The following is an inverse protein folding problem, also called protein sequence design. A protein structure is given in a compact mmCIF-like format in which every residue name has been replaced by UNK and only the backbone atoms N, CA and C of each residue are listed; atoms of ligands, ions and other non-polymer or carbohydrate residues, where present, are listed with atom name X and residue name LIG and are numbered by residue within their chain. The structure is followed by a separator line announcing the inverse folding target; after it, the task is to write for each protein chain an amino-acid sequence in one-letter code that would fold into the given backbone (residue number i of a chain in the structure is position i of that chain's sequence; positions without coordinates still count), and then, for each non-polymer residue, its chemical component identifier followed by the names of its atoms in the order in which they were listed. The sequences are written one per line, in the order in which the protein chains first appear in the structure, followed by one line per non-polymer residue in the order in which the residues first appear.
data_IF_872788062610
#
_entry.id   IF_872788062610
#
_cell.length_a   1.000
_cell.length_b   1.000
_cell.length_c   1.000
_cell.angle_alpha   90.00
_cell.angle_beta   90.00
_cell.angle_gamma   90.00
#
_symmetry.space_group_name_H-M   'P 1'
#
loop_
_entity.id
_entity.type
_entity.pdbx_description
1 polymer ?
#
# COMPACT_ATOMS: atom_id res chain seq x y z
N UNK A 1 16.56 17.74 -4.53
CA UNK A 1 16.01 16.82 -5.76
C UNK A 1 16.45 15.35 -5.21
N UNK A 2 15.69 14.40 -4.52
CA UNK A 2 15.11 13.25 -4.37
C UNK A 2 15.71 12.49 -5.15
N UNK A 3 16.48 11.64 -5.00
CA UNK A 3 17.45 10.69 -5.41
C UNK A 3 16.00 9.07 -5.39
N UNK A 4 15.75 9.41 -6.36
CA UNK A 4 14.56 7.72 -5.71
C UNK A 4 14.49 6.42 -6.92
N UNK A 5 14.19 5.54 -6.18
CA UNK A 5 14.95 4.06 -6.86
C UNK A 5 13.21 3.28 -6.26
N UNK A 6 12.76 2.73 -7.07
CA UNK A 6 11.88 1.40 -7.54
C UNK A 6 12.33 0.40 -6.38
N UNK A 7 11.77 -0.38 -5.89
CA UNK A 7 11.84 -2.01 -5.61
C UNK A 7 10.28 -2.54 -6.06
N UNK A 8 10.53 -3.33 -6.98
CA UNK A 8 9.24 -4.31 -7.48
C UNK A 8 8.62 -3.73 -8.39
N UNK A 9 7.93 -3.98 -9.47
CA UNK A 9 7.42 -3.49 -10.22
C UNK A 9 6.25 -3.70 -10.33
N UNK A 10 5.67 -5.16 -9.98
CA UNK A 10 4.39 -5.91 -10.03
C UNK A 10 2.89 -5.54 -9.30
N UNK A 11 3.16 -4.22 -8.41
CA UNK A 11 2.37 -3.64 -8.31
C UNK A 11 1.76 -2.20 -9.20
N UNK A 12 0.71 -2.37 -10.06
CA UNK A 12 0.30 -2.14 -11.44
C UNK A 12 0.30 -0.34 -11.15
N UNK A 13 0.24 -0.32 -10.10
CA UNK A 13 -0.50 1.74 -9.35
C UNK A 13 1.07 2.28 -10.17
N UNK A 14 2.56 1.56 -10.02
CA UNK A 14 3.53 1.96 -10.14
C UNK A 14 3.79 2.94 -11.67
N UNK A 15 2.85 1.97 -12.47
CA UNK A 15 3.17 2.67 -14.23
C UNK A 15 1.53 3.90 -14.10
N UNK A 16 1.02 4.02 -13.14
CA UNK A 16 0.46 5.24 -13.39
C UNK A 16 0.68 6.26 -12.69
N UNK A 17 1.92 5.76 -11.96
CA UNK A 17 2.65 7.04 -10.64
C UNK A 17 3.84 7.36 -11.79
N UNK A 18 4.59 6.39 -12.30
CA UNK A 18 5.83 6.96 -12.96
C UNK A 18 5.66 8.21 -13.85
N UNK A 19 5.19 8.42 -14.51
CA UNK A 19 4.82 9.79 -15.25
C UNK A 19 4.84 11.18 -14.78
N UNK A 20 4.21 11.01 -13.72
CA UNK A 20 4.12 12.10 -12.76
C UNK A 20 5.27 12.08 -11.81
N UNK A 21 5.74 10.86 -11.14
CA UNK A 21 7.49 11.28 -10.84
C UNK A 21 8.24 11.69 -11.49
N UNK A 22 8.61 11.14 -12.88
CA UNK A 22 9.04 11.77 -13.38
C UNK A 22 9.29 13.16 -13.99
N UNK A 23 7.91 13.21 -14.25
CA UNK A 23 7.44 15.11 -14.49
C UNK A 23 7.85 16.38 -13.19
N UNK A 24 8.44 15.22 -11.64
CA UNK A 24 8.27 16.11 -10.61
C UNK A 24 9.74 16.65 -10.39
N UNK A 25 10.03 18.18 -10.68
CA UNK A 25 11.12 18.90 -10.01
C UNK A 25 11.70 18.42 -9.04
N UNK A 26 11.30 18.41 -7.93
CA UNK A 26 11.49 17.67 -6.66
C UNK A 26 12.31 15.97 -6.59
N UNK A 27 12.03 15.25 -8.12
CA UNK A 27 12.39 13.58 -7.65
C UNK A 27 13.36 13.84 -8.71
N UNK A 28 14.29 12.88 -8.36
CA UNK A 28 14.79 12.14 -9.84
C UNK A 28 15.02 10.64 -9.59
N UNK A 29 14.14 9.90 -10.56
CA UNK A 29 14.23 8.85 -10.87
C UNK A 29 15.77 7.85 -11.37
N UNK A 30 16.22 7.21 -10.50
CA UNK A 30 17.82 6.82 -10.45
C UNK A 30 17.59 5.28 -11.46
N UNK A 31 16.75 4.62 -10.34
CA UNK A 31 17.26 2.66 -10.11
C UNK A 31 15.86 2.23 -10.40
N UNK A 32 15.73 0.72 -10.80
CA UNK A 32 14.32 0.15 -10.65
C UNK A 32 14.82 -1.26 -10.25
N UNK A 33 14.34 -2.23 -9.68
CA UNK A 33 14.59 -3.68 -9.70
C UNK A 33 13.32 -4.30 -9.59
N UNK A 34 13.12 -5.57 -9.95
CA UNK A 34 12.17 -6.61 -10.03
C UNK A 34 12.78 -7.82 -10.79
N UNK A 35 11.93 -9.25 -10.34
CA UNK A 35 12.30 -10.30 -10.52
C UNK A 35 11.53 -10.30 -11.63
N UNK A 36 10.74 -9.80 -12.39
CA UNK A 36 10.24 -9.82 -13.57
C UNK A 36 10.97 -9.06 -14.95
N UNK A 37 11.59 -9.83 -15.64
CA UNK A 37 12.47 -9.39 -16.59
C UNK A 37 11.86 -8.52 -17.59
N UNK A 38 10.62 -8.65 -17.86
CA UNK A 38 9.47 -7.96 -18.99
C UNK A 38 9.38 -6.52 -18.28
N UNK A 39 8.91 -6.41 -16.76
CA UNK A 39 9.15 -5.41 -16.71
C UNK A 39 10.40 -4.08 -16.27
N UNK A 40 11.82 -4.84 -16.26
CA UNK A 40 12.61 -3.96 -16.29
C UNK A 40 13.29 -3.33 -17.49
N UNK A 41 12.93 -4.07 -18.72
CA UNK A 41 12.73 -4.04 -19.97
C UNK A 41 11.71 -2.72 -20.29
N UNK A 42 10.39 -2.42 -19.62
CA UNK A 42 9.54 -2.00 -20.33
C UNK A 42 10.19 -0.63 -19.33
N UNK A 43 10.13 -0.74 -18.15
CA UNK A 43 10.50 1.09 -17.28
C UNK A 43 11.77 1.43 -17.70
N UNK A 44 12.98 0.50 -17.88
CA UNK A 44 14.68 1.02 -18.71
C UNK A 44 14.35 1.69 -19.64
N UNK A 45 13.30 1.04 -21.13
CA UNK A 45 12.58 2.22 -22.50
C UNK A 45 12.06 2.89 -22.16
N UNK A 46 10.93 3.08 -21.54
CA UNK A 46 10.04 4.49 -21.21
C UNK A 46 10.87 5.56 -20.25
N UNK A 47 11.21 4.97 -19.39
CA UNK A 47 12.28 6.20 -18.27
C UNK A 47 13.17 6.34 -17.91
N UNK A 48 14.37 5.15 -18.77
CA UNK A 48 15.68 5.60 -18.71
C UNK A 48 16.44 5.79 -17.85
N UNK A 49 15.84 4.63 -16.39
CA UNK A 49 16.49 4.18 -15.01
C UNK A 49 17.07 2.98 -15.72
N UNK A 50 18.46 3.11 -14.63
CA UNK A 50 19.02 2.05 -14.27
C UNK A 50 18.44 0.86 -13.89
N UNK A 51 18.39 -0.23 -14.38
CA UNK A 51 17.76 -1.37 -14.13
C UNK A 51 18.51 -2.79 -13.72
N UNK A 52 18.02 -3.59 -12.63
CA UNK A 52 18.67 -4.13 -11.52
C UNK A 52 17.58 -5.24 -11.20
N UNK A 53 18.50 -6.82 -11.09
CA UNK A 53 17.24 -8.04 -10.48
C UNK A 53 17.39 -8.33 -9.24
N UNK A 54 18.35 -7.44 -8.16
CA UNK A 54 18.36 -7.28 -6.57
C UNK A 54 18.59 -6.24 -6.18
N UNK A 55 18.08 -6.08 -4.86
CA UNK A 55 18.16 -4.46 -4.66
C UNK A 55 19.35 -4.70 -3.84
N UNK A 56 20.15 -5.30 -3.80
CA UNK A 56 21.50 -5.42 -3.45
C UNK A 56 22.36 -4.82 -3.95
N UNK A 57 22.13 -5.58 -5.72
CA UNK A 57 22.85 -5.34 -6.82
C UNK A 57 23.06 -3.33 -7.04
N UNK A 58 21.33 -3.10 -7.02
CA UNK A 58 20.53 -1.25 -6.98
C UNK A 58 21.45 -0.75 -5.92
N UNK A 59 21.95 -1.11 -4.80
CA UNK A 59 22.48 -0.21 -3.29
C UNK A 59 24.29 -0.36 -4.15
N UNK A 60 24.49 -1.34 -5.08
CA UNK A 60 26.32 -0.81 -5.43
C UNK A 60 26.34 0.18 -6.15
N UNK A 61 24.96 0.75 -6.84
CA UNK A 61 25.13 1.68 -8.19
C UNK A 61 25.11 3.15 -7.33
N UNK A 62 23.76 3.83 -8.26
CA UNK A 62 24.29 4.97 -8.32
C UNK A 62 23.45 5.29 -7.11
N UNK A 63 24.09 6.18 -5.94
CA UNK A 63 23.51 6.65 -4.62
C UNK A 63 21.98 7.10 -4.54
N UNK A 64 20.76 6.50 -3.91
CA UNK A 64 19.90 6.99 -3.18
C UNK A 64 19.37 7.59 -2.22
N UNK A 65 18.43 7.94 -2.55
CA UNK A 65 18.08 9.15 -0.63
C UNK A 65 16.69 7.94 -0.13
N UNK A 66 15.57 7.62 -1.25
CA UNK A 66 14.39 7.22 -0.55
C UNK A 66 14.03 5.97 -1.95
N UNK A 67 13.26 5.06 -1.84
CA UNK A 67 12.93 4.16 -2.51
C UNK A 67 11.36 3.92 -2.30
N UNK A 68 10.95 3.65 -3.72
CA UNK A 68 8.85 3.19 -3.35
C UNK A 68 9.21 1.77 -3.57
N UNK A 69 8.59 1.41 -3.31
CA UNK A 69 8.01 -0.05 -3.11
C UNK A 69 6.94 -0.82 -3.82
N UNK A 70 6.51 -1.40 -4.96
CA UNK A 70 5.83 -1.31 -5.72
C UNK A 70 5.79 -3.05 -5.85
N UNK A 71 6.16 -3.92 -5.02
CA UNK A 71 5.76 -5.49 -5.08
C UNK A 71 4.84 -6.14 -4.19
N UNK A 72 4.25 -7.39 -4.27
CA UNK A 72 3.24 -7.87 -3.38
C UNK A 72 3.52 -7.52 -1.83
N UNK A 73 2.61 -7.59 -1.02
CA UNK A 73 2.56 -6.99 0.63
C UNK A 73 3.37 -7.40 1.25
N UNK A 74 3.87 -8.57 1.14
CA UNK A 74 5.26 -10.00 1.88
C UNK A 74 6.41 -9.28 1.40
N UNK A 75 6.89 -9.36 0.52
CA UNK A 75 8.31 -9.22 -0.18
C UNK A 75 8.57 -7.99 -0.01
N UNK A 76 7.48 -7.14 -0.19
CA UNK A 76 7.39 -5.30 0.17
C UNK A 76 8.06 -4.91 1.24
N UNK A 77 7.30 -5.54 2.31
CA UNK A 77 7.49 -5.09 3.53
C UNK A 77 9.02 -5.89 4.07
N UNK A 78 9.75 -6.73 3.58
CA UNK A 78 11.02 -7.31 3.49
C UNK A 78 11.72 -6.36 2.97
N UNK A 79 11.60 -5.94 1.67
CA UNK A 79 12.84 -5.27 0.77
C UNK A 79 12.73 -3.73 1.57
N UNK A 80 11.53 -3.49 2.59
CA UNK A 80 11.28 -2.69 2.99
C UNK A 80 12.09 -2.05 4.30
N UNK A 81 12.55 -3.26 5.12
CA UNK A 81 13.35 -3.97 6.28
C UNK A 81 14.45 -3.09 5.52
N UNK A 82 15.05 -3.82 4.71
CA UNK A 82 16.53 -3.96 3.76
C UNK A 82 17.07 -2.45 3.36
N UNK A 83 16.19 -1.47 2.98
CA UNK A 83 15.67 -0.53 2.75
C UNK A 83 16.03 0.13 3.32
N UNK A 84 15.46 0.52 4.47
CA UNK A 84 15.80 1.30 5.92
C UNK A 84 16.98 1.01 6.48
N UNK A 85 17.30 -0.04 6.52
CA UNK A 85 18.64 -0.74 6.89
C UNK A 85 19.97 -0.29 6.03
N UNK A 86 19.44 -0.10 5.04
CA UNK A 86 20.69 0.70 4.16
C UNK A 86 20.47 1.89 4.27
N UNK A 87 19.63 2.58 5.09
CA UNK A 87 20.23 4.35 5.36
C UNK A 87 18.84 4.73 4.34
N UNK A 88 17.89 4.46 3.22
CA UNK A 88 16.92 4.94 2.53
C UNK A 88 15.86 5.28 3.01
N UNK A 89 15.13 6.56 2.97
CA UNK A 89 13.46 6.30 3.07
C UNK A 89 12.70 5.52 2.68
N UNK A 90 12.12 5.53 3.13
CA UNK A 90 10.62 3.91 2.00
C UNK A 90 9.71 4.57 1.84
N UNK A 91 8.86 4.42 0.54
CA UNK A 91 7.25 4.89 0.61
C UNK A 91 7.00 3.37 -0.04
N UNK A 92 5.86 3.23 1.06
CA UNK A 92 5.73 1.47 0.70
C UNK A 92 3.98 1.30 0.48
N UNK A 93 3.23 0.96 -1.05
CA UNK A 93 2.07 1.18 -1.52
C UNK A 93 1.28 0.49 -0.03
N UNK A 94 -0.19 0.65 -0.10
CA UNK A 94 -1.41 -0.03 0.81
C UNK A 94 -1.41 -1.06 0.58
N UNK A 95 -1.84 -2.15 1.52
CA UNK A 95 -1.37 -2.16 2.84
C UNK A 95 0.28 -2.35 3.13
N UNK A 96 0.67 -1.79 4.51
CA UNK A 96 1.50 -1.47 5.04
C UNK A 96 2.69 -2.98 5.10
N UNK A 97 1.66 -4.23 5.05
CA UNK A 97 2.45 -5.14 5.54
C UNK A 97 1.23 -6.26 4.61
N UNK A 98 1.83 -7.66 4.61
CA UNK A 98 0.75 -8.59 4.44
C UNK A 98 0.49 -9.29 6.08
N UNK A 99 1.41 -9.14 6.84
CA UNK A 99 1.24 -9.77 8.08
C UNK A 99 1.35 -8.33 9.20
N UNK A 100 0.99 -8.50 11.05
CA UNK A 100 1.32 -7.83 11.64
C UNK A 100 2.79 -7.72 11.75
N UNK A 101 3.67 -8.65 11.58
CA UNK A 101 4.98 -9.29 12.16
C UNK A 101 5.88 -8.39 10.86
N UNK A 102 5.31 -8.31 10.01
CA UNK A 102 5.97 -7.84 8.68
C UNK A 102 5.71 -6.25 9.02
N UNK A 103 4.83 -5.59 9.17
CA UNK A 103 4.39 -4.51 9.41
C UNK A 103 5.16 -3.82 11.10
N UNK A 104 5.16 -4.71 12.16
CA UNK A 104 5.84 -4.52 13.11
C UNK A 104 7.45 -3.93 13.01
N UNK A 105 7.97 -5.06 11.91
CA UNK A 105 9.40 -5.01 11.97
C UNK A 105 9.42 -3.69 11.13
N UNK A 106 9.02 -3.46 9.98
CA UNK A 106 8.97 -1.81 9.31
C UNK A 106 9.13 -0.97 9.77
N UNK A 107 8.40 -0.82 11.16
CA UNK A 107 7.84 0.47 11.89
C UNK A 107 9.55 0.59 12.86
N UNK A 108 9.68 -0.87 13.63
CA UNK A 108 10.62 -0.98 14.79
C UNK A 108 12.30 -0.54 13.47
N UNK A 109 12.20 -1.10 12.48
CA UNK A 109 13.35 -0.65 11.41
C UNK A 109 13.58 0.83 11.63
N UNK A 110 12.53 1.34 10.98
CA UNK A 110 12.36 2.99 10.60
C UNK A 110 12.68 3.25 11.85
N UNK A 111 12.27 3.37 12.85
CA UNK A 111 12.25 3.85 14.53
C UNK A 111 13.76 3.90 14.62
N UNK A 112 14.49 2.84 14.60
CA UNK A 112 15.91 2.28 15.01
C UNK A 112 17.00 3.09 14.06
N UNK A 113 16.75 3.06 12.49
CA UNK A 113 17.83 3.81 11.73
C UNK A 113 17.28 5.16 11.82
N UNK A 114 16.37 5.89 11.77
CA UNK A 114 15.76 7.10 11.81
C UNK A 114 15.09 7.81 10.91
N UNK A 115 15.34 6.74 9.84
CA UNK A 115 14.52 6.97 8.56
C UNK A 115 13.06 6.87 8.72
N UNK A 116 12.62 7.57 7.44
CA UNK A 116 11.14 7.86 7.38
C UNK A 116 10.54 6.50 6.75
N UNK A 117 9.60 6.15 7.13
CA UNK A 117 8.55 5.51 6.58
C UNK A 117 7.41 6.13 6.25
N UNK A 118 6.93 5.50 4.75
CA UNK A 118 5.62 6.20 4.55
C UNK A 118 4.66 5.24 3.65
N UNK A 119 3.81 5.02 4.23
CA UNK A 119 2.60 4.17 3.27
C UNK A 119 1.68 5.31 2.65
N UNK A 120 1.61 4.10 1.22
CA UNK A 120 0.94 5.55 0.16
C UNK A 120 -0.55 5.34 0.70
N UNK A 121 -1.12 6.38 1.05
CA UNK A 121 -2.69 6.17 1.34
C UNK A 121 -3.76 6.98 0.23
N UNK A 122 -3.96 6.39 -0.72
CA UNK A 122 -4.95 7.69 -1.68
C UNK A 122 -5.41 8.27 -0.70
N UNK A 123 -6.31 8.09 0.19
CA UNK A 123 -7.42 8.84 1.26
C UNK A 123 -6.53 10.31 1.20
N UNK A 124 -5.21 10.11 1.46
CA UNK A 124 -4.18 11.41 2.37
C UNK A 124 -4.58 12.12 1.24
N UNK A 125 -4.90 12.02 0.12
CA UNK A 125 -4.69 12.89 -1.32
C UNK A 125 -6.11 13.59 -1.74
N UNK A 126 -7.00 12.78 -1.12
CA UNK A 126 -8.14 13.10 -1.86
C UNK A 126 -8.99 14.54 -1.21
N UNK A 127 -9.01 15.67 -1.49
CA UNK A 127 -9.46 16.73 -0.93
C UNK A 127 -10.63 16.75 -0.36
N UNK A 128 -11.34 15.93 -1.08
CA UNK A 128 -13.11 15.96 -0.55
C UNK A 128 -12.94 14.73 0.84
N UNK A 129 -12.05 14.11 1.10
CA UNK A 129 -11.54 13.08 2.36
C UNK A 129 -11.11 13.68 2.98
N UNK A 130 -10.35 14.97 3.00
CA UNK A 130 -9.41 15.60 3.65
C UNK A 130 -10.22 16.93 4.91
N UNK A 131 -11.26 17.61 4.00
CA UNK A 131 -12.20 18.28 4.14
C UNK A 131 -13.25 17.65 5.29
N UNK A 132 -13.94 16.48 4.92
CA UNK A 132 -14.82 15.84 5.60
C UNK A 132 -14.15 15.35 7.30
N UNK A 133 -12.84 14.98 6.92
CA UNK A 133 -11.98 14.47 8.30
C UNK A 133 -11.82 16.01 8.87
N UNK A 134 -11.70 16.70 8.45
CA UNK A 134 -11.70 18.28 9.30
C UNK A 134 -13.14 18.94 9.62
N UNK A 135 -13.86 18.48 9.40
CA UNK A 135 -15.43 18.79 9.81
C UNK A 135 -15.96 17.85 11.01
N UNK A 136 -15.30 16.53 10.72
CA UNK A 136 -15.48 15.29 11.98
C UNK A 136 -14.36 15.63 13.22
N UNK A 137 -13.58 15.97 13.22
CA UNK A 137 -12.42 16.21 13.94
C UNK A 137 -13.07 17.86 14.67
N UNK A 138 -12.86 18.59 13.99
CA UNK A 138 -13.21 19.64 14.64
C UNK A 138 -15.12 20.47 15.63
N UNK A 139 -15.91 18.98 15.29
CA UNK A 139 -17.00 18.65 16.32
C UNK A 139 -18.08 19.70 15.53
N UNK A 140 -17.73 20.20 13.90
CA UNK A 140 -18.72 21.28 13.07
C UNK A 140 -19.97 20.01 12.74
N UNK A 141 -19.71 18.90 12.80
CA UNK A 141 -21.22 18.02 12.29
C UNK A 141 -21.30 17.11 13.66
N UNK A 142 -20.93 17.91 14.34
CA UNK A 142 -21.38 17.34 16.41
C UNK A 142 -20.10 16.09 16.42
N UNK A 143 -20.81 14.74 17.73
CA UNK A 143 -20.16 13.70 17.91
C UNK A 143 -20.53 13.09 16.60
N UNK A 144 -19.14 12.04 16.69
CA UNK A 144 -19.04 10.97 15.38
C UNK A 144 -19.60 9.77 16.33
N UNK A 145 -20.93 8.86 16.20
CA UNK A 145 -21.55 7.68 16.61
C UNK A 145 -20.90 6.85 15.47
N UNK A 146 -21.30 6.94 14.19
CA UNK A 146 -20.78 5.91 13.13
C UNK A 146 -19.70 6.56 12.36
N UNK A 147 -18.87 5.37 11.87
CA UNK A 147 -18.19 5.55 10.65
C UNK A 147 -18.54 4.64 9.49
N UNK A 148 -18.96 4.88 8.22
CA UNK A 148 -19.20 3.89 7.13
C UNK A 148 -18.61 3.98 6.04
N UNK A 149 -17.44 3.00 5.63
CA UNK A 149 -16.58 2.88 4.21
C UNK A 149 -17.39 1.62 3.80
N UNK A 150 -17.33 1.95 2.03
CA UNK A 150 -17.68 0.86 1.38
C UNK A 150 -17.19 1.41 -0.09
N UNK A 151 -16.30 0.16 -0.46
CA UNK A 151 -15.54 0.12 -1.89
C UNK A 151 -15.77 -1.32 -2.29
N UNK A 152 -16.26 -1.34 -3.51
CA UNK A 152 -16.11 -2.46 -4.37
C UNK A 152 -15.95 -2.45 -6.40
N UNK A 153 -15.52 -3.29 -6.78
CA UNK A 153 -15.33 -3.47 -7.80
C UNK A 153 -16.08 -4.59 -8.87
N UNK A 154 -15.49 -5.39 -9.82
CA UNK A 154 -16.06 -6.14 -10.76
C UNK A 154 -14.74 -7.65 -10.41
N UNK A 155 -13.91 -6.82 -9.75
CA UNK A 155 -12.62 -8.25 -9.56
C UNK A 155 -11.15 -7.38 -10.18
N UNK A 156 -10.30 -7.40 -10.11
CA UNK A 156 -9.09 -6.82 -10.69
C UNK A 156 -8.87 -7.46 -12.14
N UNK A 157 -8.79 -8.75 -12.34
CA UNK A 157 -8.63 -8.94 -13.67
C UNK A 157 -9.71 -8.67 -14.44
N UNK A 158 -11.20 -8.54 -14.10
CA UNK A 158 -12.00 -7.60 -14.80
C UNK A 158 -11.89 -5.92 -14.79
N UNK A 159 -11.38 -5.31 -14.79
CA UNK A 159 -10.50 -4.31 -14.83
C UNK A 159 -10.03 -3.98 -15.32
N UNK A 160 -9.11 -5.25 -15.95
CA UNK A 160 -7.80 -5.14 -16.93
C UNK A 160 -6.37 -5.09 -16.18
N UNK A 161 -6.40 -5.22 -14.54
CA UNK A 161 -4.97 -5.46 -14.12
C UNK A 161 -4.48 -6.36 -15.03
N UNK A 162 -3.01 -6.31 -14.74
CA UNK A 162 -2.31 -7.18 -15.24
C UNK A 162 -1.72 -8.45 -14.87
N UNK A 163 -1.38 -9.47 -15.56
CA UNK A 163 -1.64 -10.87 -14.89
C UNK A 163 -0.42 -10.53 -13.46
N UNK A 164 0.59 -9.87 -14.04
CA UNK A 164 1.91 -9.61 -12.58
C UNK A 164 1.51 -9.24 -11.22
N UNK A 165 0.04 -8.16 -11.01
CA UNK A 165 -0.87 -7.55 -9.74
C UNK A 165 -1.73 -8.94 -9.26
N UNK A 166 -2.13 -9.36 -10.97
CA UNK A 166 -3.32 -10.48 -9.88
C UNK A 166 -2.88 -11.67 -9.63
N UNK A 167 -1.59 -11.94 -9.87
CA UNK A 167 -0.91 -13.20 -9.52
C UNK A 167 0.15 -13.05 -7.83
N UNK A 168 -0.02 -12.30 -7.27
CA UNK A 168 0.04 -11.74 -5.94
C UNK A 168 -0.94 -11.63 -4.92
N UNK A 169 -2.17 -10.39 -5.93
CA UNK A 169 -3.39 -10.01 -4.90
C UNK A 169 -3.72 -10.98 -4.45
N UNK A 170 -4.21 -12.02 -5.14
CA UNK A 170 -4.83 -13.40 -5.05
C UNK A 170 -4.49 -14.19 -4.45
N UNK A 171 -3.26 -14.59 -4.05
CA UNK A 171 -2.55 -14.96 -2.84
C UNK A 171 -2.48 -15.04 -1.27
N UNK A 172 -3.60 -15.08 -0.34
CA UNK A 172 -3.32 -14.85 0.92
C UNK A 172 -2.36 -14.87 1.70
N UNK A 173 -1.46 -15.58 0.66
CA UNK A 173 -0.09 -15.37 1.66
C UNK A 173 0.56 -14.02 1.21
N UNK A 174 0.76 -13.77 0.17
CA UNK A 174 1.84 -12.49 -0.39
C UNK A 174 0.92 -11.52 -0.24
N UNK A 175 -0.69 -11.32 -0.24
CA UNK A 175 -1.50 -10.51 0.02
C UNK A 175 -1.77 -10.27 1.40
N UNK A 176 -1.41 -10.93 2.50
CA UNK A 176 -2.38 -10.98 3.52
C UNK A 176 -4.24 -11.27 3.48
N UNK A 177 -4.62 -11.14 2.73
CA UNK A 177 -5.69 -11.69 2.54
C UNK A 177 -6.21 -11.40 0.88
N UNK A 178 -7.39 -11.29 0.69
CA UNK A 178 -8.19 -10.44 -0.76
C UNK A 178 -9.15 -8.99 0.00
N UNK A 179 -10.22 -9.31 -0.75
CA UNK A 179 -11.37 -7.82 -0.50
C UNK A 179 -11.29 -7.63 0.60
N UNK A 180 -10.77 -8.58 1.86
CA UNK A 180 -10.98 -7.45 3.45
C UNK A 180 -9.48 -6.77 3.59
N UNK A 181 -8.72 -7.28 3.03
CA UNK A 181 -7.18 -6.29 3.14
C UNK A 181 -6.70 -5.27 2.10
N UNK A 182 -7.62 -5.24 0.80
CA UNK A 182 -7.51 -4.75 -0.41
C UNK A 182 -8.16 -3.16 0.15
N UNK A 183 -9.23 -3.77 0.87
CA UNK A 183 -10.38 -2.93 0.76
C UNK A 183 -11.19 -2.44 2.20
N UNK A 184 -11.41 -3.29 3.18
CA UNK A 184 -11.52 -3.14 4.31
C UNK A 184 -10.49 -2.40 5.17
N UNK A 185 -9.08 -2.36 4.96
CA UNK A 185 -8.05 -1.72 5.25
C UNK A 185 -8.58 -0.03 5.44
N UNK A 186 -9.40 0.55 4.38
CA UNK A 186 -8.83 1.97 4.01
C UNK A 186 -10.48 2.41 5.00
N UNK A 187 -11.07 1.45 5.18
CA UNK A 187 -12.07 1.69 6.46
C UNK A 187 -11.80 1.53 8.02
N UNK A 188 -10.67 0.81 8.12
CA UNK A 188 -10.01 0.37 9.09
C UNK A 188 -8.94 2.09 9.79
N UNK A 189 -8.22 2.47 8.55
CA UNK A 189 -7.42 3.81 8.64
C UNK A 189 -8.54 4.88 9.07
N UNK A 190 -9.25 4.84 8.48
CA UNK A 190 -10.46 6.15 8.55
C UNK A 190 -11.22 6.54 9.68
N UNK A 191 -11.56 4.79 10.51
CA UNK A 191 -12.16 4.91 11.95
C UNK A 191 -10.58 5.08 12.48
N UNK A 192 -10.00 4.72 12.10
CA UNK A 192 -8.92 5.15 13.23
C UNK A 192 -7.92 6.33 13.20
N UNK A 193 -8.02 7.52 12.36
CA UNK A 193 -7.99 8.72 12.26
C UNK A 193 -8.89 9.22 13.22
N UNK A 194 -10.48 8.96 13.00
CA UNK A 194 -11.62 9.35 14.07
C UNK A 194 -11.41 9.00 14.94
N UNK A 195 -12.11 8.16 15.57
CA UNK A 195 -11.92 7.47 16.63
C UNK A 195 -11.36 6.35 17.60
N UNK A 196 -9.83 6.83 16.80
CA UNK A 196 -9.03 6.35 17.87
C UNK A 196 -8.80 4.26 17.30
N UNK A 197 -8.67 3.77 18.66
CA UNK A 197 -8.56 2.16 18.29
C UNK A 197 -9.05 1.55 18.85
N UNK A 198 -9.93 0.66 17.74
CA UNK A 198 -11.25 -0.39 18.64
C UNK A 198 -10.99 -0.98 19.78
N UNK A 199 -11.91 -1.54 20.41
CA UNK A 199 -11.70 -2.24 21.08
C UNK A 199 -11.94 -3.59 21.07
N UNK A 200 -12.40 -3.75 20.20
CA UNK A 200 -12.97 -5.46 19.89
C UNK A 200 -13.42 -4.97 17.66
N UNK A 201 -13.00 -5.82 18.06
CA UNK A 201 -13.36 -6.40 15.63
C UNK A 201 -13.69 -7.47 15.85
N UNK A 202 -14.91 -7.42 14.91
CA UNK A 202 -15.43 -8.88 14.00
C UNK A 202 -15.50 -8.39 12.77
N UNK A 203 -14.91 -9.72 11.97
CA UNK A 203 -15.35 -9.72 10.19
C UNK A 203 -16.23 -10.98 9.79
N UNK A 204 -16.76 -11.04 8.88
CA UNK A 204 -17.26 -12.08 8.41
C UNK A 204 -17.09 -11.72 6.74
N UNK A 205 -15.97 -12.83 5.89
CA UNK A 205 -15.94 -13.12 5.19
C UNK A 205 -16.33 -14.39 4.54
N UNK A 206 -15.91 -14.02 2.95
CA UNK A 206 -16.33 -15.17 1.98
C UNK A 206 -15.85 -15.19 0.11
N UNK A 207 -16.13 -16.20 -0.27
CA UNK A 207 -15.68 -16.73 -1.85
C UNK A 207 -17.13 -16.20 -1.95
N UNK A 208 -17.79 -15.39 -2.43
CA UNK A 208 -19.48 -14.96 -2.91
C UNK A 208 -19.87 -15.41 -4.41
N UNK A 209 -18.69 -14.73 -5.16
CA UNK A 209 -18.92 -14.52 -6.46
C UNK A 209 -17.38 -15.12 -7.57
N UNK A 210 -16.84 -15.18 -7.02
CA UNK A 210 -15.13 -15.63 -7.30
C UNK A 210 -14.94 -17.08 -6.29
N UNK A 211 -15.39 -18.02 -6.34
CA UNK A 211 -15.27 -19.20 -5.59
C UNK A 211 -13.69 -20.38 -6.15
N UNK A 212 -13.26 -19.27 -7.64
CA UNK A 212 -11.73 -19.85 -7.69
C UNK A 212 -10.71 -19.37 -7.32
N UNK A 213 -11.19 -18.06 -6.82
CA UNK A 213 -9.64 -17.30 -6.32
C UNK A 213 -9.20 -18.64 -4.15
N UNK A 214 -8.29 -17.77 -3.97
CA UNK A 214 -7.83 -18.93 -2.57
C UNK A 214 -8.29 -17.39 -1.84
N UNK A 215 -7.94 -16.61 -1.91
CA UNK A 215 -8.60 -15.23 -1.18
C UNK A 215 -9.66 -14.81 -1.21
N UNK A 216 -10.39 -14.02 0.20
CA UNK A 216 -11.89 -14.22 0.03
C UNK A 216 -12.15 -13.46 -0.88
N UNK A 217 -13.19 -12.49 -1.67
CA UNK A 217 -13.80 -11.83 -2.75
C UNK A 217 -14.90 -11.10 -2.09
N UNK A 218 -15.37 -11.08 -1.02
CA UNK A 218 -16.57 -9.95 0.32
C UNK A 218 -16.07 -9.96 1.36
N UNK A 219 -16.04 -9.00 1.80
CA UNK A 219 -15.78 -8.71 3.29
C UNK A 219 -16.46 -8.04 4.05
N UNK A 220 -17.02 -8.42 5.07
CA UNK A 220 -17.38 -7.00 6.05
C UNK A 220 -16.26 -6.84 7.56
N UNK A 221 -16.40 -5.81 8.14
CA UNK A 221 -15.40 -5.50 9.32
C UNK A 221 -16.15 -4.55 10.27
N UNK A 222 -16.51 -5.08 10.97
CA UNK A 222 -17.30 -4.29 12.18
C UNK A 222 -16.05 -4.07 13.42
N UNK A 223 -15.80 -2.69 13.70
CA UNK A 223 -15.05 -2.65 14.65
C UNK A 223 -15.55 -1.67 15.78
N UNK A 224 -15.61 -1.60 16.84
CA UNK A 224 -16.10 -1.46 18.15
C UNK A 224 -15.48 -0.59 18.81
N UNK A 225 -16.22 0.95 19.06
CA UNK A 225 -15.22 1.96 19.79
C UNK A 225 -16.57 2.13 20.80
N UNK A 226 -15.55 3.04 22.42
CA UNK A 226 -16.68 3.46 23.67
C UNK A 226 -17.56 3.73 23.23
N UNK A 227 -17.75 5.09 22.34
CA UNK A 227 -18.92 5.52 21.67
C UNK A 227 -19.79 5.64 20.28
N UNK A 228 -19.27 4.82 19.43
CA UNK A 228 -19.24 4.81 17.89
C UNK A 228 -19.02 3.12 17.84
N UNK A 229 -19.46 2.81 16.42
CA UNK A 229 -19.29 1.61 15.54
C UNK A 229 -18.53 2.51 14.55
N UNK A 230 -17.63 1.54 13.57
CA UNK A 230 -17.32 1.39 12.44
C UNK A 230 -18.10 0.17 11.37
N UNK A 231 -18.35 0.19 10.63
CA UNK A 231 -18.27 -0.59 9.12
C UNK A 231 -17.59 -0.24 7.70
N UNK A 232 -16.85 -1.46 7.78
CA UNK A 232 -16.15 -1.46 6.66
C UNK A 232 -16.62 -2.61 5.02
N UNK A 233 -16.72 -2.19 4.62
CA UNK A 233 -17.55 -3.37 3.34
C UNK A 233 -16.63 -3.63 2.15
N UNK A 234 -16.53 -4.74 1.89
CA UNK A 234 -15.63 -4.69 0.54
C UNK A 234 -16.42 -5.67 -0.25
#
# INVERSE_FOLDING_TARGET
MIRMGLIGLSHDHVWDLLPDMAANEHVELVAATSTKPPLLERIGKEFGVATYTDSAEMAAGDPLDAVCLFGDNRAGAEEGVKALERGWHVLIEKPLAADLAGADQLLQTADTTGKRLMVNWPIAWWAGVQHALTLAQSGEIGEVWQVRYRAAHQGPKEMGASEYFCDWLYDPNRNGGGALMDYCCYGAVLSRVLLGRPHSVTAVTGNLVKTDLDAEDNAVLLMQYPKAICIAEA
#
